data_IF_346783228730
#
_entry.id   IF_346783228730
#
_cell.length_a   1.000
_cell.length_b   1.000
_cell.length_c   1.000
_cell.angle_alpha   90.00
_cell.angle_beta   90.00
_cell.angle_gamma   90.00
#
_symmetry.space_group_name_H-M   'P 1'
#
loop_
_entity.id
_entity.type
_entity.pdbx_description
1 polymer ?
#
# COMPACT_ATOMS: atom_id res chain seq x y z
N UNK A 1 -6.83 -10.08 3.46
CA UNK A 1 -7.71 -8.76 4.36
C UNK A 1 -7.55 -7.63 3.89
N UNK A 2 -8.51 -6.88 3.49
CA UNK A 2 -8.73 -5.27 2.96
C UNK A 2 -8.40 -4.02 4.40
N UNK A 3 -8.14 -5.18 5.37
CA UNK A 3 -8.04 -3.83 6.75
C UNK A 3 -6.71 -4.25 7.25
N UNK A 4 -5.97 -4.80 6.82
CA UNK A 4 -4.26 -5.03 7.32
C UNK A 4 -3.49 -4.24 7.85
N UNK A 5 -3.95 -2.45 6.94
CA UNK A 5 -3.10 -1.50 7.32
C UNK A 5 -3.98 -0.58 8.38
N UNK A 6 -5.39 -0.86 8.67
CA UNK A 6 -6.09 0.09 9.22
C UNK A 6 -5.31 0.93 10.25
N UNK A 7 -4.67 0.05 10.73
CA UNK A 7 -4.52 0.57 12.68
C UNK A 7 -3.47 1.12 12.34
N UNK A 8 -2.15 1.27 11.16
CA UNK A 8 -1.09 1.79 11.29
C UNK A 8 -1.11 3.50 10.81
N UNK A 9 -2.28 4.10 11.78
CA UNK A 9 -2.38 5.78 11.01
C UNK A 9 -1.43 6.60 11.50
N UNK A 10 -0.48 6.11 12.01
CA UNK A 10 1.17 6.74 12.55
C UNK A 10 2.21 6.12 11.61
N UNK A 11 1.75 5.29 10.64
CA UNK A 11 3.04 4.83 10.06
C UNK A 11 3.06 6.27 8.70
N UNK A 12 4.75 6.22 9.02
CA UNK A 12 4.95 7.22 7.90
C UNK A 12 6.21 6.61 6.74
N UNK A 13 6.35 4.79 7.22
CA UNK A 13 7.10 4.42 5.78
C UNK A 13 6.36 2.40 5.44
N UNK A 14 6.17 2.36 4.75
CA UNK A 14 5.85 1.29 4.17
C UNK A 14 6.58 0.43 3.24
N UNK A 15 6.91 -0.23 3.12
CA UNK A 15 7.75 -1.29 1.77
C UNK A 15 7.21 -2.23 1.42
N UNK A 16 6.98 -2.66 0.63
CA UNK A 16 6.05 -3.83 0.31
C UNK A 16 7.35 -4.03 -0.59
N UNK A 17 8.58 -3.69 -1.25
CA UNK A 17 9.13 -4.30 -2.05
C UNK A 17 9.70 -5.57 -2.36
N UNK A 18 9.81 -6.29 -3.48
CA UNK A 18 10.10 -7.23 -4.09
C UNK A 18 9.18 -8.77 -3.28
N UNK A 19 8.29 -8.63 -3.44
CA UNK A 19 6.67 -9.31 -3.16
C UNK A 19 6.25 -9.96 -4.70
N UNK A 20 5.24 -11.18 -4.56
CA UNK A 20 4.53 -11.49 -5.86
C UNK A 20 3.44 -10.76 -6.13
N UNK A 21 3.42 -9.52 -5.79
CA UNK A 21 2.06 -8.57 -5.64
C UNK A 21 1.92 -8.71 -7.01
N UNK A 22 0.19 -9.03 -7.61
CA UNK A 22 -0.22 -8.66 -8.85
C UNK A 22 -1.32 -8.15 -8.72
N UNK A 23 -2.09 -7.13 -7.24
CA UNK A 23 -2.89 -6.33 -7.57
C UNK A 23 -2.71 -5.74 -6.09
N UNK A 24 -2.96 -4.33 -5.84
CA UNK A 24 -3.81 -3.67 -4.74
C UNK A 24 -4.86 -3.56 -4.26
N UNK A 25 -5.89 -4.06 -2.99
CA UNK A 25 -7.21 -3.66 -3.14
C UNK A 25 -7.54 -2.23 -2.91
N UNK A 26 -8.04 -1.80 -3.69
CA UNK A 26 -8.33 -0.20 -3.59
C UNK A 26 -8.89 0.59 -2.00
N UNK A 27 -8.47 1.46 -1.95
CA UNK A 27 -8.27 1.52 -0.63
C UNK A 27 -7.45 1.14 0.64
N UNK A 28 -6.81 0.07 -0.07
CA UNK A 28 -5.71 -0.71 1.11
C UNK A 28 -4.83 0.13 2.20
N UNK A 29 -4.62 1.21 1.74
CA UNK A 29 -3.66 2.65 2.66
C UNK A 29 -4.31 4.04 3.10
N UNK A 30 -5.56 3.90 3.18
CA UNK A 30 -6.63 4.95 3.75
C UNK A 30 -6.28 5.63 4.38
N UNK A 31 -5.99 4.79 5.24
CA UNK A 31 -5.75 4.96 6.76
C UNK A 31 -4.26 5.52 7.03
N UNK A 32 -3.96 5.16 6.43
CA UNK A 32 -2.22 5.38 6.48
C UNK A 32 -1.83 6.88 6.20
N UNK A 33 -2.67 7.55 7.03
CA UNK A 33 -3.00 9.31 6.77
C UNK A 33 -1.75 10.25 7.18
N UNK A 34 -0.45 9.30 7.34
CA UNK A 34 0.87 10.03 7.84
C UNK A 34 1.65 9.24 7.05
N UNK A 35 1.24 8.51 5.94
CA UNK A 35 2.35 8.12 5.06
C UNK A 35 3.09 9.10 4.19
N UNK A 36 4.89 9.02 4.22
CA UNK A 36 5.12 9.64 3.26
C UNK A 36 6.09 9.06 2.20
N UNK A 37 6.32 7.55 2.69
CA UNK A 37 7.00 6.84 1.64
C UNK A 37 6.41 5.40 1.89
N UNK A 38 6.05 4.93 0.35
CA UNK A 38 5.25 3.81 0.00
C UNK A 38 6.28 3.18 -0.81
N UNK A 39 7.17 1.83 -0.88
CA UNK A 39 8.13 1.24 -1.65
C UNK A 39 6.89 -0.05 -2.22
N UNK A 40 6.99 0.36 -3.27
CA UNK A 40 6.61 -1.01 -3.91
C UNK A 40 7.14 -1.55 -5.03
N UNK A 41 8.34 -1.08 -5.14
CA UNK A 41 9.08 -1.67 -6.64
C UNK A 41 9.94 -2.74 -6.72
N UNK A 42 9.70 -3.90 -7.49
CA UNK A 42 9.91 -5.20 -7.86
C UNK A 42 8.74 -6.32 -7.40
N UNK A 43 7.70 -5.80 -7.87
CA UNK A 43 6.44 -5.88 -7.46
C UNK A 43 5.72 -6.68 -8.86
N UNK A 44 4.78 -7.16 -9.23
CA UNK A 44 4.42 -7.84 -10.65
C UNK A 44 2.70 -7.00 -11.02
N UNK A 45 2.76 -5.88 -10.01
CA UNK A 45 1.12 -5.05 -9.99
C UNK A 45 1.22 -4.49 -11.42
N UNK A 46 0.10 -5.00 -11.86
CA UNK A 46 -0.58 -4.90 -13.26
C UNK A 46 -0.78 -3.26 -13.68
N UNK A 47 -1.57 -2.81 -12.38
CA UNK A 47 -1.89 -1.90 -12.55
C UNK A 47 -2.08 -1.30 -10.60
N UNK A 48 -2.02 0.18 -10.64
CA UNK A 48 -2.28 1.17 -9.10
C UNK A 48 -3.82 1.52 -9.53
N UNK A 49 -4.76 1.25 -8.45
CA UNK A 49 -6.08 1.53 -8.38
C UNK A 49 -6.00 2.82 -7.90
N UNK A 50 -6.69 3.92 -8.69
CA UNK A 50 -7.35 5.24 -8.66
C UNK A 50 -7.49 5.07 -7.18
N UNK A 51 -7.11 6.25 -6.82
CA UNK A 51 -7.30 6.91 -5.44
C UNK A 51 -6.45 5.92 -4.57
N UNK A 52 -5.12 5.07 -4.92
CA UNK A 52 -4.26 4.78 -3.96
C UNK A 52 -3.07 5.74 -3.42
N UNK A 53 -3.51 6.98 -3.95
CA UNK A 53 -2.71 8.10 -3.31
C UNK A 53 -3.66 9.65 -3.59
#
# INVERSE_FOLDING_TARGET
PEMVFNYLVNLQELYLNKNPLLALPAGVFDKLTQLTQLGLWDNQLKSIPRGSF
#
